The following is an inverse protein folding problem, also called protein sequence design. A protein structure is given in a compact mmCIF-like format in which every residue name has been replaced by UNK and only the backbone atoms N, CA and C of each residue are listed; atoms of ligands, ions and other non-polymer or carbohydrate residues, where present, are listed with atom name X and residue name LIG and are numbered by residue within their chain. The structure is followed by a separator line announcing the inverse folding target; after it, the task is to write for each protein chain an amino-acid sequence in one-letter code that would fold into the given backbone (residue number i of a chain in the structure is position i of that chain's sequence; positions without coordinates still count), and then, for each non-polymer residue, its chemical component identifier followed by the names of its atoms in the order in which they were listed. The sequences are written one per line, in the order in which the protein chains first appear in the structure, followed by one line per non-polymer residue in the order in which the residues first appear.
data_IF_871706046831
#
_entry.id   IF_871706046831
#
_cell.length_a   1.000
_cell.length_b   1.000
_cell.length_c   1.000
_cell.angle_alpha   90.00
_cell.angle_beta   90.00
_cell.angle_gamma   90.00
#
_symmetry.space_group_name_H-M   'P 1'
#
loop_
_entity.id
_entity.type
_entity.pdbx_description
1 polymer ?
#
# COMPACT_ATOMS: atom_id res chain seq x y z
N UNK A 1 14.82 -18.43 -32.31
CA UNK A 1 13.50 -18.47 -31.29
C UNK A 1 13.75 -18.33 -30.06
N UNK A 2 13.06 -16.76 -29.76
CA UNK A 2 13.39 -16.16 -28.14
C UNK A 2 13.15 -17.36 -27.10
N UNK A 3 14.09 -17.20 -26.16
CA UNK A 3 13.30 -17.21 -24.37
C UNK A 3 13.89 -16.24 -23.73
N UNK A 4 13.79 -14.74 -23.90
CA UNK A 4 14.34 -14.23 -22.75
C UNK A 4 13.52 -14.04 -21.32
N UNK A 5 14.78 -14.85 -20.56
CA UNK A 5 14.13 -14.83 -18.84
C UNK A 5 14.07 -13.85 -18.50
N UNK A 6 13.30 -12.56 -18.00
CA UNK A 6 13.08 -11.61 -17.85
C UNK A 6 13.00 -12.08 -16.38
N UNK A 7 14.07 -12.18 -15.96
CA UNK A 7 14.26 -12.34 -14.10
C UNK A 7 14.11 -10.54 -13.74
N UNK A 8 12.78 -10.98 -13.41
CA UNK A 8 11.78 -9.36 -12.40
C UNK A 8 12.82 -9.56 -10.76
N UNK A 9 13.34 -8.99 -10.99
CA UNK A 9 14.45 -8.44 -9.94
C UNK A 9 13.23 -8.35 -8.21
N UNK A 10 13.27 -9.26 -7.85
CA UNK A 10 12.34 -8.65 -6.43
C UNK A 10 13.29 -8.12 -5.64
N UNK A 11 13.42 -6.92 -5.67
CA UNK A 11 14.01 -5.85 -5.03
C UNK A 11 13.76 -6.24 -3.80
N UNK A 12 14.66 -6.35 -3.40
CA UNK A 12 14.71 -6.98 -1.96
C UNK A 12 14.39 -5.33 -0.55
N UNK A 13 13.09 -4.93 -0.62
CA UNK A 13 13.08 -4.13 0.58
C UNK A 13 13.55 -4.28 1.88
N UNK A 14 14.26 -5.19 2.18
CA UNK A 14 14.32 -5.65 3.76
C UNK A 14 15.66 -4.85 3.99
N UNK A 15 16.23 -3.94 3.12
CA UNK A 15 17.66 -2.83 3.97
C UNK A 15 16.45 -1.50 4.24
N UNK A 16 15.85 -0.79 4.10
CA UNK A 16 15.17 0.27 4.53
C UNK A 16 15.47 0.41 6.38
N UNK A 17 15.97 1.14 6.36
CA UNK A 17 16.07 1.25 8.06
C UNK A 17 14.67 1.88 8.76
N UNK A 18 13.95 1.51 8.87
CA UNK A 18 12.42 1.58 9.62
C UNK A 18 12.88 2.96 10.68
N UNK A 19 12.82 4.47 10.67
CA UNK A 19 12.58 4.98 11.49
C UNK A 19 11.07 5.53 11.75
N UNK A 20 11.28 4.92 13.02
CA UNK A 20 9.65 5.52 13.74
C UNK A 20 9.71 6.59 14.03
N UNK A 21 8.93 7.42 13.02
CA UNK A 21 8.46 8.50 12.98
C UNK A 21 7.16 8.52 14.04
N UNK A 22 7.01 9.18 15.33
CA UNK A 22 5.40 8.92 16.04
C UNK A 22 5.40 10.31 15.32
N UNK A 23 3.93 9.92 14.72
CA UNK A 23 3.41 11.33 13.75
C UNK A 23 2.16 11.72 14.99
N UNK A 24 1.86 13.07 14.51
CA UNK A 24 0.68 13.55 15.39
C UNK A 24 -0.40 12.77 14.54
N UNK A 25 -0.38 11.89 13.35
CA UNK A 25 -1.93 11.89 12.84
C UNK A 25 -1.60 10.44 12.20
N UNK A 26 -1.40 9.79 12.54
CA UNK A 26 -1.14 8.18 12.12
C UNK A 26 -2.39 7.87 10.61
N UNK A 27 -3.31 8.40 11.07
CA UNK A 27 -4.35 7.76 10.43
C UNK A 27 -4.34 8.76 8.97
N UNK A 28 -3.99 10.35 8.95
CA UNK A 28 -3.36 10.89 7.71
C UNK A 28 -1.98 10.33 7.38
N UNK A 29 -1.23 10.23 7.67
CA UNK A 29 0.10 9.48 7.35
C UNK A 29 -0.21 8.10 6.60
N UNK A 30 -1.00 7.05 7.33
CA UNK A 30 -1.16 5.99 6.25
C UNK A 30 -1.85 5.90 5.30
N UNK A 31 -3.20 7.31 5.35
CA UNK A 31 -3.77 7.55 3.95
C UNK A 31 -2.99 8.42 3.00
N UNK A 32 -2.22 9.43 3.44
CA UNK A 32 -1.23 10.09 2.52
C UNK A 32 -0.60 9.19 1.43
N UNK A 33 0.00 8.33 2.57
CA UNK A 33 1.50 6.74 1.65
C UNK A 33 0.98 5.37 0.89
N UNK A 34 -0.59 5.64 0.93
CA UNK A 34 -0.97 4.71 0.44
C UNK A 34 -1.73 5.06 -0.56
N UNK A 35 -1.76 6.75 -0.74
CA UNK A 35 -2.45 7.21 -2.32
C UNK A 35 -1.09 7.11 -3.23
N UNK A 36 -0.23 7.72 -2.45
CA UNK A 36 1.29 7.71 -3.48
C UNK A 36 1.23 6.47 -3.72
N UNK A 37 1.89 5.29 -2.93
CA UNK A 37 1.82 3.85 -3.53
C UNK A 37 0.74 3.66 -4.66
N UNK A 38 -0.47 4.14 -4.51
CA UNK A 38 -1.33 3.50 -5.48
C UNK A 38 -1.08 4.43 -6.84
N UNK A 39 -0.89 5.66 -6.30
CA UNK A 39 -0.50 6.56 -7.98
C UNK A 39 0.62 6.38 -8.76
N UNK A 40 1.86 6.14 -7.39
CA UNK A 40 2.99 6.14 -8.24
C UNK A 40 3.40 4.66 -8.86
N UNK A 41 2.53 3.80 -8.56
CA UNK A 41 2.92 2.10 -8.46
C UNK A 41 1.49 2.02 -9.89
N UNK A 42 0.80 3.10 -10.27
CA UNK A 42 -0.30 2.59 -10.91
C UNK A 42 -1.55 1.75 -10.64
N UNK A 43 -1.53 1.29 -9.30
CA UNK A 43 -1.95 0.28 -8.72
C UNK A 43 -3.61 0.93 -9.51
N UNK A 44 -4.71 -0.40 -10.09
CA UNK A 44 -5.78 -0.23 -10.39
C UNK A 44 -6.54 -1.69 -10.40
N UNK A 45 -5.90 -2.71 -10.30
CA UNK A 45 -6.46 -3.86 -9.99
C UNK A 45 -7.24 -4.10 -8.48
N UNK A 46 -8.02 -4.76 -8.11
CA UNK A 46 -8.40 -5.15 -6.88
C UNK A 46 -7.56 -5.99 -6.01
N UNK A 47 -6.46 -7.30 -6.72
CA UNK A 47 -5.25 -7.48 -6.17
C UNK A 47 -4.60 -7.45 -5.76
N UNK A 48 -4.11 -6.24 -6.52
CA UNK A 48 -3.24 -5.13 -6.37
C UNK A 48 -2.94 -4.95 -4.93
N UNK A 49 -4.16 -3.99 -4.75
CA UNK A 49 -5.03 -3.41 -3.57
C UNK A 49 -5.32 -4.36 -2.44
N UNK A 50 -5.33 -5.34 -2.48
CA UNK A 50 -4.85 -6.28 -1.12
C UNK A 50 -3.47 -7.02 -1.04
N UNK A 51 -3.19 -6.58 -1.90
CA UNK A 51 -1.81 -7.06 -2.13
C UNK A 51 -0.93 -5.80 -1.06
N UNK A 52 -1.32 -4.82 -1.25
CA UNK A 52 -0.75 -3.04 -0.98
C UNK A 52 -1.35 -3.54 0.67
N UNK A 53 -2.44 -3.42 0.77
CA UNK A 53 -3.35 -3.98 2.37
C UNK A 53 -1.96 -4.85 3.19
N UNK A 54 -2.01 -6.20 2.74
CA UNK A 54 -1.07 -7.29 3.27
C UNK A 54 0.29 -6.63 3.70
N UNK A 55 0.84 -5.97 2.58
CA UNK A 55 2.53 -5.45 2.76
C UNK A 55 2.29 -4.25 3.84
N UNK A 56 1.53 -3.53 4.24
CA UNK A 56 0.81 -2.53 5.17
C UNK A 56 0.47 -3.14 6.72
N UNK A 57 -0.43 -3.90 6.65
CA UNK A 57 -0.34 -5.49 7.94
C UNK A 57 1.21 -5.97 8.18
N UNK A 58 1.88 -6.46 7.37
CA UNK A 58 3.11 -7.26 7.41
C UNK A 58 4.51 -6.26 7.94
N UNK A 59 4.24 -5.13 7.60
CA UNK A 59 5.36 -4.05 7.83
C UNK A 59 5.05 -3.15 9.33
N UNK A 60 3.48 -3.24 9.78
CA UNK A 60 3.30 -2.59 10.94
C UNK A 60 3.16 -4.03 12.03
N UNK A 61 3.05 -3.30 13.46
CA UNK A 61 2.71 -3.70 14.12
C UNK A 61 1.11 -4.06 14.65
N UNK A 62 0.30 -5.45 15.03
CA UNK A 62 -0.56 -5.15 15.22
C UNK A 62 -1.47 -3.56 15.81
N UNK A 63 -1.56 -3.20 16.58
CA UNK A 63 -1.61 -2.04 17.31
C UNK A 63 -1.97 -0.93 16.26
N UNK A 64 -1.28 -1.19 14.88
CA UNK A 64 -2.03 -0.09 13.92
C UNK A 64 -2.87 -0.68 12.44
N UNK A 65 -2.72 -2.04 12.82
CA UNK A 65 -3.84 -2.80 11.82
C UNK A 65 -5.26 -1.96 11.78
N UNK A 66 -5.56 -2.32 13.26
CA UNK A 66 -7.28 -1.58 12.96
C UNK A 66 -7.29 -0.16 12.38
N UNK A 67 -6.17 0.88 12.11
CA UNK A 67 -6.04 2.41 11.64
C UNK A 67 -5.61 2.14 10.31
N UNK A 68 -5.05 0.98 9.75
CA UNK A 68 -4.67 0.60 8.49
C UNK A 68 -5.59 0.14 7.40
N UNK A 69 -6.51 -0.76 8.19
CA UNK A 69 -7.88 -1.53 7.58
C UNK A 69 -8.88 -0.63 7.37
N UNK A 70 -9.31 0.35 8.47
CA UNK A 70 -9.71 1.75 8.30
C UNK A 70 -9.20 3.17 6.90
N UNK A 71 -8.17 3.05 7.24
CA UNK A 71 -7.86 3.94 6.03
C UNK A 71 -7.80 3.38 4.29
N UNK A 72 -7.81 2.37 4.65
CA UNK A 72 -8.11 1.09 3.37
C UNK A 72 -9.22 1.72 2.98
N UNK A 73 -10.59 1.07 3.62
CA UNK A 73 -11.57 1.02 3.25
C UNK A 73 -11.96 2.44 2.86
N UNK A 74 -11.37 3.43 3.68
CA UNK A 74 -11.64 4.94 3.22
C UNK A 74 -11.36 4.89 1.35
N UNK A 75 -10.42 4.77 1.41
CA UNK A 75 -9.84 4.91 -0.07
C UNK A 75 -10.38 3.98 -1.27
N UNK A 76 -10.59 2.69 -0.72
CA UNK A 76 -11.40 2.06 -1.34
C UNK A 76 -12.85 2.83 -1.84
N UNK A 77 -13.61 3.01 -0.96
CA UNK A 77 -15.31 3.74 -1.19
C UNK A 77 -14.84 4.79 -1.97
N UNK A 78 -13.61 5.22 -1.92
CA UNK A 78 -13.53 6.96 -2.36
C UNK A 78 -13.38 6.69 -3.84
N UNK A 79 -12.08 5.80 -4.48
CA UNK A 79 -12.12 4.69 -5.58
C UNK A 79 -13.40 4.47 -6.23
N UNK A 80 -14.22 3.72 -5.48
CA UNK A 80 -15.52 3.21 -6.00
C UNK A 80 -16.30 4.21 -6.39
N UNK A 81 -16.61 5.19 -5.54
CA UNK A 81 -17.34 6.38 -5.84
C UNK A 81 -16.97 7.51 -7.01
N UNK A 82 -15.96 7.10 -7.35
CA UNK A 82 -15.30 7.72 -8.70
C UNK A 82 -15.43 6.75 -9.75
N UNK A 83 -15.24 5.93 -9.65
CA UNK A 83 -15.88 5.14 -10.68
C UNK A 83 -17.54 5.05 -10.99
N UNK A 84 -18.20 5.43 -10.14
CA UNK A 84 -19.69 5.42 -10.35
C UNK A 84 -20.30 7.13 -10.57
N UNK A 85 -19.32 7.97 -11.63
CA UNK A 85 -19.44 9.26 -12.29
C UNK A 85 -19.60 8.88 -13.76
#
# INVERSE_FOLDING_TARGET
MSSSSNSSSRRNLSDSLAIVKSSFDPQRDFRDSMVEMIVENNIKASKDLEDLLACYLSLNSDEYHDLIIKVFKQIWFDLTHIQLK
#
